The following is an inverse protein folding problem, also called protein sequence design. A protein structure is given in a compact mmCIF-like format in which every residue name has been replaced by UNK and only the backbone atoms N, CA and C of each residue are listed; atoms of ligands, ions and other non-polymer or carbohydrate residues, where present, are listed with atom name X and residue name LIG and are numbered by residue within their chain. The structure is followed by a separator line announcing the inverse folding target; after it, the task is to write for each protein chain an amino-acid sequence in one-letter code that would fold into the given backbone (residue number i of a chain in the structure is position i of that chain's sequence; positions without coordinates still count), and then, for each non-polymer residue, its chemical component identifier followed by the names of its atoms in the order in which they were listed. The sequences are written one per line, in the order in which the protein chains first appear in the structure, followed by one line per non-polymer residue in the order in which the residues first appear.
data_IF_017471985920
#
_entry.id   IF_017471985920
#
_cell.length_a   1.000
_cell.length_b   1.000
_cell.length_c   1.000
_cell.angle_alpha   90.00
_cell.angle_beta   90.00
_cell.angle_gamma   90.00
#
_symmetry.space_group_name_H-M   'P 1'
#
loop_
_entity.id
_entity.type
_entity.pdbx_description
1 polymer ?
#
# COMPACT_ATOMS: atom_id res chain seq x y z
N UNK A 1 21.51 2.74 -6.17
CA UNK A 1 20.69 3.29 -7.27
C UNK A 1 19.19 3.46 -5.98
N UNK A 2 18.82 5.03 -6.07
CA UNK A 2 17.18 5.00 -5.76
C UNK A 2 16.58 5.32 -6.73
N UNK A 3 15.66 4.77 -6.83
CA UNK A 3 14.80 4.61 -7.86
C UNK A 3 13.63 5.14 -7.50
N UNK A 4 13.37 6.32 -8.10
CA UNK A 4 12.89 7.34 -7.83
C UNK A 4 11.33 7.17 -8.60
N UNK A 5 11.00 5.97 -8.20
CA UNK A 5 9.45 5.46 -8.23
C UNK A 5 8.80 4.13 -7.78
N UNK A 6 9.28 4.72 -6.45
CA UNK A 6 9.20 3.18 -5.08
C UNK A 6 7.32 3.50 -4.79
N UNK A 7 7.14 2.16 -4.57
CA UNK A 7 5.43 2.15 -3.89
C UNK A 7 5.99 2.49 -2.12
N UNK A 8 4.64 3.15 -1.52
CA UNK A 8 5.47 3.70 -0.22
C UNK A 8 5.32 2.68 0.43
N UNK A 9 5.36 3.20 1.92
CA UNK A 9 4.92 2.52 3.06
C UNK A 9 3.69 2.59 3.88
N UNK A 10 3.07 1.40 4.06
CA UNK A 10 1.40 1.59 4.71
C UNK A 10 1.94 1.20 6.24
N UNK A 11 0.95 1.46 7.28
CA UNK A 11 0.12 1.06 8.00
C UNK A 11 -0.94 0.59 8.00
N UNK A 12 -1.55 -0.84 8.28
CA UNK A 12 -2.67 -1.43 8.36
C UNK A 12 -3.04 -0.95 9.97
N UNK A 13 -4.77 -1.07 9.44
CA UNK A 13 -5.59 -0.30 10.80
C UNK A 13 -6.98 -1.52 10.45
N UNK A 14 -7.40 -1.77 11.49
CA UNK A 14 -9.03 -2.32 11.66
C UNK A 14 -9.82 -1.72 12.31
N UNK A 15 -11.28 -1.88 12.26
CA UNK A 15 -12.38 -1.24 12.87
C UNK A 15 -13.38 -2.57 13.04
N UNK A 16 -14.17 -2.03 13.71
CA UNK A 16 -15.49 -3.09 14.00
C UNK A 16 -16.59 -2.69 14.23
N UNK A 17 -17.91 -3.01 14.38
CA UNK A 17 -19.01 -2.04 15.01
C UNK A 17 -19.10 -2.54 16.03
N UNK A 18 -19.52 -2.04 17.40
CA UNK A 18 -19.78 -2.69 18.26
C UNK A 18 -21.46 -2.46 18.31
N UNK A 19 -21.86 -3.40 19.29
CA UNK A 19 -23.08 -3.73 19.68
C UNK A 19 -24.08 -2.50 20.22
N UNK A 20 -23.13 -1.13 20.57
CA UNK A 20 -23.97 -0.18 21.35
C UNK A 20 -22.93 0.96 20.44
N UNK A 21 -23.26 2.27 20.34
CA UNK A 21 -22.43 3.43 20.24
C UNK A 21 -21.07 3.77 21.36
N UNK A 22 -20.11 3.93 20.53
CA UNK A 22 -18.99 4.32 20.99
C UNK A 22 -18.22 5.22 20.40
N UNK A 23 -17.99 6.28 22.33
CA UNK A 23 -17.40 7.75 21.62
C UNK A 23 -15.91 7.67 21.48
N UNK A 24 -15.18 8.29 20.59
CA UNK A 24 -14.00 8.71 19.88
C UNK A 24 -13.65 10.24 20.54
N UNK A 25 -12.45 10.14 20.82
CA UNK A 25 -11.84 11.64 21.43
C UNK A 25 -11.66 12.57 20.21
N UNK A 26 -11.92 13.41 19.91
CA UNK A 26 -11.55 14.68 19.08
C UNK A 26 -9.67 14.68 19.21
N UNK A 27 -9.09 13.96 17.59
CA UNK A 27 -7.74 13.37 17.06
C UNK A 27 -6.99 15.33 16.86
N UNK A 28 -6.69 16.43 17.54
CA UNK A 28 -6.56 17.50 16.88
C UNK A 28 -4.92 17.62 16.40
N UNK A 29 -4.18 16.55 16.66
CA UNK A 29 -2.65 16.39 16.24
C UNK A 29 -2.57 15.40 14.99
N UNK A 30 -3.74 14.61 14.76
CA UNK A 30 -3.71 14.03 13.24
C UNK A 30 -4.20 15.18 11.69
N UNK A 31 -3.99 14.11 10.97
CA UNK A 31 -4.03 14.92 9.58
C UNK A 31 -5.81 15.00 9.45
N UNK A 32 -6.25 16.30 9.16
CA UNK A 32 -7.79 17.15 8.96
C UNK A 32 -7.72 16.33 7.89
N UNK A 33 -8.77 15.26 7.82
CA UNK A 33 -9.31 14.51 6.92
C UNK A 33 -11.20 14.50 6.81
N UNK A 34 -11.41 14.10 5.78
CA UNK A 34 -12.77 13.95 5.77
C UNK A 34 -13.42 12.66 4.52
N UNK A 35 -14.61 11.97 4.96
CA UNK A 35 -14.80 10.92 4.28
C UNK A 35 -14.37 11.00 2.85
N UNK A 36 -14.12 12.17 1.96
CA UNK A 36 -14.14 12.27 0.69
C UNK A 36 -12.60 12.33 0.16
N UNK A 37 -12.02 11.75 1.75
CA UNK A 37 -10.71 11.79 1.70
C UNK A 37 -10.21 10.44 1.37
N UNK A 38 -10.76 9.18 1.65
CA UNK A 38 -10.74 7.88 1.56
C UNK A 38 -10.89 7.21 0.14
N UNK A 39 -9.59 6.46 0.06
CA UNK A 39 -9.14 6.36 -1.68
C UNK A 39 -10.81 5.42 -2.22
N UNK A 40 -11.37 4.69 -1.58
CA UNK A 40 -12.45 4.11 -1.83
C UNK A 40 -14.12 5.03 -1.17
N UNK A 41 -14.74 5.51 -2.02
CA UNK A 41 -16.14 5.67 -1.17
C UNK A 41 -17.22 4.48 -1.10
N UNK A 42 -16.35 3.44 0.05
CA UNK A 42 -17.38 2.61 0.09
C UNK A 42 -17.37 1.74 1.67
N UNK A 43 -18.07 1.39 2.17
CA UNK A 43 -18.23 0.50 3.86
C UNK A 43 -17.15 -0.20 3.90
N UNK A 44 -16.07 -0.70 3.05
CA UNK A 44 -14.86 -1.33 3.39
C UNK A 44 -14.02 0.02 3.05
N UNK A 45 -13.61 0.54 4.13
CA UNK A 45 -11.82 1.12 4.22
C UNK A 45 -10.84 0.40 4.01
N UNK A 46 -10.34 0.43 3.17
CA UNK A 46 -9.00 -0.77 2.32
C UNK A 46 -7.83 -0.90 3.89
N UNK A 47 -6.78 -1.48 4.52
CA UNK A 47 -6.41 -1.43 5.99
C UNK A 47 -5.18 -1.04 5.09
N UNK A 48 -4.81 -0.64 3.45
CA UNK A 48 -3.44 -0.55 3.52
C UNK A 48 -3.30 0.60 2.76
N UNK A 49 -4.13 1.34 2.43
CA UNK A 49 -4.80 2.57 1.31
C UNK A 49 -4.16 3.82 1.87
N UNK A 50 -3.17 3.77 3.11
CA UNK A 50 -3.03 4.99 3.72
C UNK A 50 -1.26 4.66 3.49
N UNK A 51 -0.67 4.95 2.21
CA UNK A 51 0.59 4.73 1.73
C UNK A 51 1.23 6.23 1.89
N UNK A 52 2.44 6.42 2.57
CA UNK A 52 3.66 7.62 1.95
C UNK A 52 4.85 7.20 2.05
N UNK A 53 5.37 8.46 1.91
CA UNK A 53 7.10 8.14 1.85
C UNK A 53 7.61 7.65 0.27
N UNK A 54 6.87 7.78 -0.90
CA UNK A 54 7.55 7.97 -2.09
C UNK A 54 8.53 7.93 -2.51
N UNK A 55 9.20 9.07 -1.86
CA UNK A 55 10.29 9.47 -2.26
C UNK A 55 11.37 9.58 -1.30
N UNK A 56 10.99 9.20 -0.52
CA UNK A 56 11.75 8.60 1.02
C UNK A 56 12.67 7.46 0.93
N UNK A 57 13.44 7.27 1.86
CA UNK A 57 14.26 5.94 2.20
C UNK A 57 13.51 5.45 2.89
N UNK A 58 12.55 3.90 2.22
CA UNK A 58 11.75 3.09 3.42
C UNK A 58 12.96 2.48 4.80
N UNK A 59 13.93 2.93 4.65
CA UNK A 59 14.55 2.07 6.02
C UNK A 59 15.14 3.41 6.64
N UNK A 60 16.05 4.19 6.27
CA UNK A 60 16.26 5.91 7.12
C UNK A 60 15.49 6.65 7.37
N UNK A 61 14.16 6.55 7.07
CA UNK A 61 13.28 7.85 6.83
C UNK A 61 12.02 6.57 7.58
N UNK A 62 12.29 5.63 8.00
CA UNK A 62 11.00 4.62 8.03
C UNK A 62 10.09 5.06 9.12
N UNK A 63 10.42 5.47 10.49
CA UNK A 63 9.78 6.30 11.56
C UNK A 63 9.07 7.25 11.62
N UNK A 64 9.50 8.55 10.65
CA UNK A 64 9.06 9.45 10.28
C UNK A 64 7.74 9.15 9.04
N UNK A 65 8.20 7.93 8.04
CA UNK A 65 6.88 7.43 7.21
C UNK A 65 5.68 7.24 8.27
N UNK A 66 6.52 6.11 9.32
CA UNK A 66 5.16 5.24 10.13
C UNK A 66 4.58 6.36 10.67
N UNK A 67 4.74 7.42 11.31
CA UNK A 67 4.10 8.42 12.29
C UNK A 67 3.43 9.04 11.47
N UNK A 68 3.90 9.61 10.43
CA UNK A 68 2.70 10.27 8.94
C UNK A 68 1.97 9.84 8.59
N UNK A 69 1.43 8.26 8.15
CA UNK A 69 0.74 7.32 8.31
C UNK A 69 -0.15 7.27 9.92
N UNK A 70 0.37 7.18 10.87
CA UNK A 70 -0.56 6.87 12.15
C UNK A 70 -1.45 8.04 12.15
N UNK A 71 -0.65 9.37 11.26
CA UNK A 71 -1.74 10.78 11.51
C UNK A 71 -2.74 10.32 10.73
N UNK A 72 -2.24 10.28 9.49
CA UNK A 72 -3.31 9.41 8.57
C UNK A 72 -4.69 9.01 9.23
N UNK A 73 -3.98 7.37 9.79
CA UNK A 73 -5.34 6.76 10.48
C UNK A 73 -6.27 7.13 11.06
N UNK A 74 -5.45 7.59 12.67
CA UNK A 74 -6.12 8.68 13.08
C UNK A 74 -7.05 9.73 12.47
N UNK A 75 -6.53 10.87 12.19
CA UNK A 75 -7.55 11.45 10.51
C UNK A 75 -8.47 10.55 10.36
N UNK A 76 -8.47 10.00 9.85
CA UNK A 76 -9.40 8.97 9.28
C UNK A 76 -10.24 8.17 9.93
N UNK A 77 -9.96 8.04 10.84
CA UNK A 77 -11.11 7.46 12.27
C UNK A 77 -11.39 8.55 12.89
N UNK A 78 -10.95 9.74 13.07
CA UNK A 78 -11.19 10.98 13.51
C UNK A 78 -12.76 11.68 12.35
N UNK A 79 -12.46 11.36 11.57
CA UNK A 79 -13.21 11.89 10.41
C UNK A 79 -14.71 10.87 10.12
N UNK A 80 -14.70 9.68 10.49
CA UNK A 80 -15.78 8.72 10.40
C UNK A 80 -16.66 8.78 11.44
N UNK A 81 -15.70 9.15 12.98
CA UNK A 81 -16.34 9.42 14.18
C UNK A 81 -17.01 10.65 14.24
N UNK A 82 -16.44 11.55 13.89
CA UNK A 82 -16.72 13.09 14.78
C UNK A 82 -16.65 14.01 13.50
N UNK A 83 -16.80 13.95 12.81
CA UNK A 83 -17.32 14.56 11.48
C UNK A 83 -18.21 14.37 10.39
N UNK A 84 -17.93 14.20 9.03
CA UNK A 84 -19.30 14.03 8.03
C UNK A 84 -19.38 12.27 8.23
N UNK A 85 -18.81 11.19 8.48
CA UNK A 85 -18.77 10.20 8.70
C UNK A 85 -19.75 9.57 9.75
N UNK A 86 -19.78 10.75 10.74
CA UNK A 86 -20.69 10.10 12.42
C UNK A 86 -21.79 9.32 12.25
N UNK A 87 -22.86 10.19 11.52
CA UNK A 87 -23.84 9.12 11.43
C UNK A 87 -24.13 7.69 10.89
N UNK A 88 -22.98 7.21 10.03
CA UNK A 88 -22.79 5.71 9.76
C UNK A 88 -22.24 5.12 10.48
N UNK A 89 -21.20 5.72 11.33
CA UNK A 89 -20.28 5.50 12.06
C UNK A 89 -20.10 5.19 13.51
N UNK A 90 -21.51 5.65 14.26
CA UNK A 90 -21.49 5.64 15.69
C UNK A 90 -21.14 4.37 16.54
N UNK A 91 -21.23 3.33 15.72
CA UNK A 91 -20.93 2.01 16.79
C UNK A 91 -19.65 1.53 15.92
N UNK A 92 -18.76 2.55 15.36
CA UNK A 92 -17.41 2.01 15.39
C UNK A 92 -16.79 2.22 16.07
N UNK A 93 -16.02 1.47 16.00
CA UNK A 93 -14.46 1.22 17.36
C UNK A 93 -13.16 0.76 16.57
N UNK A 94 -12.37 1.70 17.00
CA UNK A 94 -10.48 1.20 16.31
C UNK A 94 -10.65 0.04 17.12
N UNK A 95 -10.15 -1.05 16.25
CA UNK A 95 -9.21 -2.20 16.88
C UNK A 95 -8.25 -2.30 17.04
N UNK A 96 -7.38 -2.12 16.17
CA UNK A 96 -6.60 -2.50 15.96
C UNK A 96 -5.58 -1.47 14.70
N UNK A 97 -4.45 -1.03 15.16
CA UNK A 97 -3.46 -0.31 14.25
C UNK A 97 -2.26 -0.39 14.52
N UNK A 98 -1.22 -1.18 12.89
CA UNK A 98 -0.14 -1.73 13.15
C UNK A 98 0.88 -0.65 13.34
N UNK A 99 1.68 -1.16 14.25
CA UNK A 99 3.11 0.04 14.82
C UNK A 99 3.98 0.18 13.92
N UNK A 100 4.50 -1.01 13.09
CA UNK A 100 5.22 -1.25 12.34
C UNK A 100 4.83 -0.86 10.94
N UNK A 101 5.42 0.18 10.60
CA UNK A 101 4.73 0.30 9.11
C UNK A 101 5.40 -0.96 7.85
N UNK A 102 4.50 -1.01 7.26
CA UNK A 102 4.77 -2.09 6.03
C UNK A 102 5.69 -1.86 5.21
N UNK A 103 6.88 -1.88 5.05
CA UNK A 103 7.99 -1.11 3.90
C UNK A 103 7.70 -1.80 2.62
N UNK A 104 7.47 -1.40 0.80
CA UNK A 104 7.69 -2.47 -0.07
C UNK A 104 8.63 -1.77 -0.69
N UNK A 105 9.36 -2.70 -1.60
CA UNK A 105 10.64 -2.65 -2.59
C UNK A 105 11.56 -1.68 -1.76
N UNK A 106 12.09 -2.13 -0.52
CA UNK A 106 12.81 -1.59 0.05
C UNK A 106 14.12 -2.42 -0.21
N UNK A 107 14.15 -3.82 -0.42
CA UNK A 107 15.14 -4.64 -1.02
C UNK A 107 14.23 -5.48 -2.18
N UNK A 108 15.22 -5.36 -3.17
CA UNK A 108 14.96 -6.67 -4.01
C UNK A 108 15.94 -7.90 -4.11
N UNK A 109 15.28 -8.65 -4.61
CA UNK A 109 15.80 -10.04 -4.98
C UNK A 109 17.20 -9.96 -6.09
N UNK A 110 17.84 -9.92 -6.44
CA UNK A 110 19.18 -9.61 -7.62
C UNK A 110 18.62 -11.46 -8.35
N UNK A 111 17.80 -11.89 -8.48
CA UNK A 111 18.11 -13.13 -9.25
C UNK A 111 18.82 -13.05 -10.44
N UNK A 112 19.02 -14.55 -11.27
CA UNK A 112 19.68 -14.86 -12.54
C UNK A 112 18.73 -14.13 -13.79
N UNK A 113 17.67 -14.41 -13.25
CA UNK A 113 15.96 -13.35 -14.08
C UNK A 113 16.10 -12.53 -13.64
N UNK A 114 15.48 -11.09 -14.29
CA UNK A 114 15.09 -10.11 -13.79
C UNK A 114 13.90 -10.04 -14.84
N UNK A 115 12.38 -10.24 -14.17
CA UNK A 115 11.43 -9.86 -15.03
C UNK A 115 11.44 -8.67 -15.54
N UNK A 116 10.91 -8.03 -17.16
CA UNK A 116 10.71 -6.84 -17.35
C UNK A 116 8.87 -7.08 -17.76
N UNK A 117 8.27 -5.66 -17.88
CA UNK A 117 6.66 -4.88 -18.13
C UNK A 117 6.56 -6.47 -19.27
N UNK A 118 7.78 -6.03 -20.42
CA UNK A 118 7.63 -6.84 -21.72
C UNK A 118 7.26 -8.52 -21.41
N UNK A 119 8.06 -8.70 -20.58
CA UNK A 119 8.05 -10.58 -20.14
C UNK A 119 6.68 -10.37 -19.93
N UNK A 120 6.03 -9.51 -18.96
CA UNK A 120 4.53 -9.93 -18.25
C UNK A 120 3.75 -9.59 -19.58
N UNK A 121 3.53 -8.88 -20.12
CA UNK A 121 2.42 -7.85 -21.33
C UNK A 121 2.17 -9.38 -22.19
N UNK A 122 3.73 -9.70 -22.78
CA UNK A 122 3.74 -10.60 -24.16
C UNK A 122 3.58 -12.34 -23.03
N UNK A 123 3.54 -12.21 -22.12
CA UNK A 123 3.64 -13.64 -21.25
C UNK A 123 4.67 -14.70 -21.86
N UNK A 124 5.51 -13.80 -22.15
CA UNK A 124 6.93 -14.65 -22.74
C UNK A 124 7.10 -16.09 -21.59
N UNK A 125 7.34 -17.47 -22.75
CA UNK A 125 7.60 -18.41 -21.45
C UNK A 125 9.07 -18.83 -21.44
N UNK A 126 9.07 -19.65 -20.36
CA UNK A 126 10.44 -19.72 -19.52
C UNK A 126 10.58 -21.31 -19.41
N UNK A 127 12.07 -21.98 -19.67
CA UNK A 127 11.65 -23.05 -19.66
C UNK A 127 11.79 -23.41 -18.29
N UNK A 128 11.97 -23.12 -17.06
CA UNK A 128 12.10 -22.88 -15.76
C UNK A 128 10.22 -22.06 -15.41
N UNK A 129 9.73 -22.19 -16.17
CA UNK A 129 8.74 -21.22 -15.62
C UNK A 129 7.60 -22.10 -14.59
N UNK A 130 7.66 -21.86 -13.27
CA UNK A 130 7.12 -22.30 -12.07
C UNK A 130 6.42 -22.08 -11.23
N UNK A 131 5.77 -20.66 -11.57
CA UNK A 131 5.14 -19.78 -11.02
C UNK A 131 4.08 -19.39 -11.74
N UNK A 132 2.81 -19.70 -12.20
CA UNK A 132 1.55 -18.87 -13.03
C UNK A 132 1.09 -17.68 -12.03
N UNK A 133 1.52 -16.64 -12.56
CA UNK A 133 0.65 -15.78 -12.25
C UNK A 133 -0.43 -14.97 -13.15
N UNK A 134 -1.38 -14.58 -12.58
CA UNK A 134 -2.57 -13.74 -13.41
C UNK A 134 -2.69 -12.29 -12.87
N UNK A 135 -2.03 -12.14 -12.22
CA UNK A 135 -1.99 -10.55 -11.64
C UNK A 135 -1.50 -9.48 -12.72
N UNK A 136 -1.66 -8.18 -12.42
CA UNK A 136 -1.43 -7.23 -13.32
C UNK A 136 0.00 -6.74 -12.53
N UNK A 137 0.56 -5.53 -13.67
CA UNK A 137 1.24 -4.45 -13.08
C UNK A 137 0.36 -3.73 -12.37
N UNK A 138 0.79 -3.18 -10.86
CA UNK A 138 0.12 -2.93 -9.55
C UNK A 138 1.06 -1.69 -9.55
N UNK A 139 0.77 -0.38 -10.00
CA UNK A 139 1.73 0.71 -10.01
C UNK A 139 0.87 1.44 -8.60
N UNK A 140 1.75 2.10 -7.50
CA UNK A 140 1.22 3.09 -6.74
C UNK A 140 1.36 4.45 -6.80
N UNK A 141 0.57 5.51 -7.03
CA UNK A 141 1.17 7.09 -7.01
C UNK A 141 -0.38 7.30 -5.93
N UNK A 142 0.72 8.80 -5.78
CA UNK A 142 -0.36 9.30 -4.69
C UNK A 142 -1.67 9.98 -5.45
N UNK A 143 -2.37 10.02 -5.10
CA UNK A 143 -3.72 11.08 -5.48
C UNK A 143 -3.09 12.53 -6.17
N UNK A 144 -3.66 13.31 -7.21
CA UNK A 144 -3.35 14.79 -7.37
C UNK A 144 -3.82 15.63 -6.26
N UNK A 145 -4.73 15.32 -5.62
CA UNK A 145 -5.52 15.86 -3.92
C UNK A 145 -4.60 15.80 -3.52
N UNK A 146 -3.79 15.03 -2.98
CA UNK A 146 -2.80 14.52 -1.65
C UNK A 146 -1.90 14.94 -1.90
N UNK A 147 -1.48 14.74 -3.12
CA UNK A 147 -0.19 15.72 -3.78
C UNK A 147 0.09 16.88 -3.60
N UNK A 148 -0.91 17.84 -3.91
CA UNK A 148 -1.83 19.26 -3.50
C UNK A 148 -1.49 19.47 -2.24
N UNK A 149 -2.53 18.66 -1.28
CA UNK A 149 -2.74 18.52 -0.03
C UNK A 149 -1.08 18.95 1.37
N UNK A 150 -1.09 17.51 0.55
CA UNK A 150 0.53 17.28 1.18
C UNK A 150 1.93 16.91 0.10
N UNK A 151 1.97 18.48 -0.11
CA UNK A 151 3.34 18.06 -1.11
C UNK A 151 4.50 17.59 -0.45
N UNK A 152 4.75 17.71 0.93
CA UNK A 152 6.16 17.28 0.91
C UNK A 152 6.22 15.09 1.40
N UNK A 153 5.01 15.11 1.70
CA UNK A 153 4.77 13.87 1.97
C UNK A 153 3.12 13.16 1.94
N UNK A 154 2.66 13.05 0.25
CA UNK A 154 1.44 12.52 0.32
C UNK A 154 0.87 11.26 0.12
N UNK A 155 0.02 10.95 1.18
CA UNK A 155 -0.42 9.88 1.60
C UNK A 155 -1.38 9.22 0.79
N UNK A 156 -2.26 7.98 0.55
CA UNK A 156 -2.96 7.25 0.23
C UNK A 156 -2.51 7.21 -1.78
N UNK A 157 -2.71 6.09 -1.83
CA UNK A 157 -2.37 5.53 -2.99
C UNK A 157 -3.65 5.54 -4.13
N UNK A 158 -3.32 5.55 -5.46
CA UNK A 158 -4.51 4.99 -6.13
C UNK A 158 -4.06 3.85 -7.36
N UNK A 159 -4.09 2.47 -7.00
CA UNK A 159 -3.43 1.62 -7.99
C UNK A 159 -3.47 2.09 -9.37
N UNK A 160 -2.57 2.18 -10.16
CA UNK A 160 -2.38 2.00 -11.73
C UNK A 160 -2.32 0.35 -12.27
N UNK A 161 -3.31 -0.35 -12.52
CA UNK A 161 -3.15 -1.62 -13.43
C UNK A 161 -2.16 -0.96 -14.63
N UNK A 162 -1.59 -1.32 -14.78
CA UNK A 162 -0.76 -1.02 -16.46
C UNK A 162 -1.31 -1.82 -17.44
N UNK A 163 -1.25 -1.64 -18.57
CA UNK A 163 -2.12 -2.53 -19.99
C UNK A 163 -2.16 -3.81 -19.75
N UNK A 164 -3.30 -3.65 -19.44
CA UNK A 164 -4.04 -4.89 -18.81
C UNK A 164 -4.06 -6.03 -19.26
N UNK A 165 -3.13 -6.88 -18.40
CA UNK A 165 -2.72 -8.20 -18.44
C UNK A 165 -4.24 -9.13 -18.64
N UNK A 166 -4.09 -9.94 -19.54
CA UNK A 166 -5.05 -10.93 -19.50
C UNK A 166 -5.41 -11.66 -18.54
N UNK A 167 -6.21 -11.77 -17.65
CA UNK A 167 -6.25 -12.46 -16.37
C UNK A 167 -6.78 -14.05 -16.63
N UNK A 168 -7.25 -14.12 -17.57
CA UNK A 168 -7.72 -15.96 -18.11
C UNK A 168 -6.68 -16.61 -18.22
N UNK A 169 -5.71 -16.06 -18.70
CA UNK A 169 -4.50 -16.80 -19.10
C UNK A 169 -3.26 -15.98 -18.41
N UNK A 170 -2.72 -16.69 -17.50
CA UNK A 170 -1.57 -15.84 -16.71
C UNK A 170 0.11 -15.90 -17.45
N UNK A 171 0.89 -15.62 -17.07
CA UNK A 171 2.28 -15.56 -17.23
C UNK A 171 2.89 -16.52 -16.33
N UNK A 172 4.12 -17.12 -17.11
CA UNK A 172 4.95 -18.22 -15.95
C UNK A 172 6.10 -16.78 -15.33
N UNK A 173 6.26 -17.11 -14.08
CA UNK A 173 7.34 -16.23 -13.36
C UNK A 173 8.36 -17.45 -13.05
N UNK A 174 9.38 -17.36 -14.11
CA UNK A 174 10.43 -18.29 -14.04
C UNK A 174 11.27 -18.78 -12.54
N UNK A 175 11.49 -19.62 -12.10
CA UNK A 175 11.96 -20.19 -11.06
C UNK A 175 13.37 -19.38 -10.50
N UNK A 176 14.47 -18.84 -11.68
CA UNK A 176 15.34 -18.15 -11.44
C UNK A 176 15.26 -17.11 -10.89
N UNK A 177 14.19 -16.32 -10.51
CA UNK A 177 13.73 -15.17 -10.33
C UNK A 177 13.47 -15.49 -8.56
N UNK A 178 13.71 -16.27 -8.09
CA UNK A 178 13.46 -16.76 -6.61
C UNK A 178 14.51 -17.40 -5.65
N UNK A 179 15.51 -17.30 -6.50
CA UNK A 179 17.35 -17.06 -5.49
C UNK A 179 17.73 -16.09 -6.07
N UNK A 180 18.87 -15.52 -4.92
CA UNK A 180 20.07 -14.83 -5.24
C UNK A 180 21.05 -15.29 -6.34
N UNK A 181 21.35 -14.70 -7.25
CA UNK A 181 22.40 -14.94 -8.17
C UNK A 181 23.98 -14.32 -6.97
N UNK A 182 23.85 -13.61 -6.36
CA UNK A 182 24.54 -13.22 -5.42
C UNK A 182 25.18 -13.53 -3.61
N UNK A 183 24.17 -14.14 -3.29
CA UNK A 183 24.21 -14.36 -1.86
C UNK A 183 23.49 -15.81 -1.82
N UNK A 184 24.73 -16.94 -1.63
CA UNK A 184 24.32 -18.29 -1.30
C UNK A 184 23.09 -18.63 -0.22
N UNK A 185 22.49 -19.49 -0.81
CA UNK A 185 21.26 -19.92 0.05
C UNK A 185 20.08 -19.23 -0.01
N UNK A 186 19.92 -17.81 -0.52
CA UNK A 186 19.01 -17.02 -0.21
C UNK A 186 18.19 -17.26 -1.45
N UNK A 187 16.69 -17.64 -0.84
CA UNK A 187 15.15 -17.47 -1.64
C UNK A 187 14.40 -16.46 -0.77
N UNK A 188 13.82 -15.99 -1.88
CA UNK A 188 12.67 -14.85 -1.71
C UNK A 188 11.34 -15.08 -2.50
N UNK A 189 10.41 -15.06 -2.07
CA UNK A 189 8.74 -15.21 -1.96
C UNK A 189 7.88 -13.75 -2.41
N UNK A 190 8.83 -12.94 -2.96
CA UNK A 190 7.94 -11.50 -3.43
C UNK A 190 8.48 -10.26 -2.80
#
# INVERSE_FOLDING_TARGET
MTDKGRMGMSNMWAWANDASEVSYPETPWALDLNMMDFPYPRDFHGPWYWESGYDKDPLGDAEGIRDWNLRAVFGAFNAMKNRDGADKHKNSKLTWVAYIGGPRESRRLLGDVILTEEDIVTKREFPDGCVPSTWSIDLHYPKKQYAKKFPDNPFISYAVHGKGVDRSYGYPVPYRCFYSRNIENLFMAG
#
